data_IF_671706296950
#
_entry.id   IF_671706296950
#
_cell.length_a   1.000
_cell.length_b   1.000
_cell.length_c   1.000
_cell.angle_alpha   90.00
_cell.angle_beta   90.00
_cell.angle_gamma   90.00
#
_symmetry.space_group_name_H-M   'P 1'
#
loop_
_entity.id
_entity.type
_entity.pdbx_description
1 polymer ?
#
# COMPACT_ATOMS: atom_id res chain seq x y z
N UNK A 1 -11.11 13.84 51.64
CA UNK A 1 -11.36 12.27 52.14
C UNK A 1 -11.14 11.10 51.93
N UNK A 2 -10.08 10.00 52.09
CA UNK A 2 -9.84 8.78 52.15
C UNK A 2 -10.29 7.58 50.86
N UNK A 3 -9.74 6.59 50.37
CA UNK A 3 -8.71 5.83 50.79
C UNK A 3 -7.65 5.29 50.06
N UNK A 4 -6.45 5.37 49.87
CA UNK A 4 -5.88 3.69 49.71
C UNK A 4 -6.45 2.66 49.38
N UNK A 5 -5.51 2.00 48.73
CA UNK A 5 -5.38 0.46 48.42
C UNK A 5 -3.89 0.13 47.63
N UNK A 6 -3.15 -0.24 48.65
CA UNK A 6 -1.72 -1.17 48.15
C UNK A 6 -2.16 -2.31 48.39
N UNK A 7 -1.57 -2.90 47.11
CA UNK A 7 -1.54 -4.59 47.21
C UNK A 7 -0.01 -4.79 47.04
N UNK A 8 0.91 -5.20 48.53
CA UNK A 8 1.93 -6.36 48.50
C UNK A 8 1.34 -7.40 48.61
N UNK A 9 1.68 -8.28 47.96
CA UNK A 9 2.21 -9.84 48.18
C UNK A 9 3.37 -10.38 47.85
N UNK A 10 4.41 -11.14 48.22
CA UNK A 10 5.44 -11.91 47.66
C UNK A 10 5.19 -13.08 47.71
N UNK A 11 5.55 -14.16 46.95
CA UNK A 11 5.85 -15.61 47.12
C UNK A 11 7.05 -16.28 46.48
N UNK A 12 8.01 -16.20 46.65
CA UNK A 12 9.51 -16.87 45.69
C UNK A 12 9.31 -18.58 46.29
N UNK A 13 9.90 -18.89 45.19
CA UNK A 13 10.30 -20.45 45.38
C UNK A 13 11.72 -20.27 44.44
N UNK A 14 13.02 -20.94 45.25
CA UNK A 14 14.00 -21.15 44.33
C UNK A 14 14.29 -22.79 44.29
N UNK A 15 15.11 -23.04 43.13
CA UNK A 15 15.98 -24.60 42.95
C UNK A 15 16.93 -24.56 42.02
N UNK A 16 17.70 -24.74 42.33
CA UNK A 16 19.15 -25.37 41.59
C UNK A 16 18.93 -25.95 40.70
N UNK A 17 19.69 -26.03 39.30
CA UNK A 17 19.80 -27.37 38.44
C UNK A 17 21.16 -27.78 37.84
N UNK A 18 21.55 -28.13 37.88
CA UNK A 18 23.14 -29.00 37.60
C UNK A 18 24.01 -28.54 36.01
N UNK A 19 25.25 -28.25 36.28
CA UNK A 19 26.40 -28.34 35.15
C UNK A 19 26.64 -29.73 34.86
N UNK A 20 26.36 -29.56 33.57
CA UNK A 20 27.54 -30.38 32.76
C UNK A 20 28.08 -29.95 31.91
N UNK A 21 29.66 -29.86 32.21
CA UNK A 21 30.36 -29.64 30.96
C UNK A 21 31.05 -30.63 30.81
N UNK A 22 30.60 -31.13 29.08
CA UNK A 22 31.66 -31.88 28.90
C UNK A 22 32.13 -31.71 27.51
N UNK A 23 33.51 -31.33 27.98
CA UNK A 23 34.59 -31.02 27.38
C UNK A 23 35.08 -32.22 26.29
N UNK A 24 34.79 -32.64 24.43
CA UNK A 24 36.22 -33.42 23.92
C UNK A 24 35.89 -33.76 22.48
N UNK A 25 37.31 -32.94 22.16
CA UNK A 25 37.49 -33.49 20.62
C UNK A 25 37.50 -31.75 19.76
N UNK A 26 38.66 -31.61 19.14
CA UNK A 26 39.66 -31.78 18.73
C UNK A 26 39.36 -31.97 17.26
N UNK A 27 39.02 -31.59 16.43
CA UNK A 27 39.67 -31.35 14.79
C UNK A 27 39.46 -30.50 13.94
N UNK A 28 40.63 -30.21 13.87
CA UNK A 28 40.73 -29.00 12.95
C UNK A 28 40.86 -29.41 11.46
N UNK A 29 39.47 -29.04 10.35
CA UNK A 29 39.33 -28.79 9.55
C UNK A 29 39.05 -27.32 9.01
N UNK A 30 40.43 -27.01 8.13
CA UNK A 30 40.20 -25.63 7.24
C UNK A 30 39.59 -25.46 6.19
N UNK A 31 38.15 -26.09 6.75
CA UNK A 31 37.23 -26.01 5.59
C UNK A 31 37.14 -24.63 5.24
N UNK A 32 37.57 -24.37 3.72
CA UNK A 32 37.09 -23.59 2.80
C UNK A 32 35.87 -22.63 2.94
N UNK A 33 35.76 -21.50 3.61
CA UNK A 33 34.25 -21.21 4.08
C UNK A 33 33.76 -21.27 2.72
N UNK A 34 32.56 -21.99 2.28
CA UNK A 34 31.43 -21.89 1.43
C UNK A 34 30.63 -20.83 1.68
N UNK A 35 31.05 -19.49 0.90
CA UNK A 35 30.33 -18.67 0.99
C UNK A 35 28.74 -19.41 1.29
N UNK A 36 27.99 -19.02 2.21
CA UNK A 36 26.44 -19.47 2.26
C UNK A 36 25.65 -19.24 1.11
N UNK A 37 25.17 -19.67 0.62
CA UNK A 37 24.51 -19.58 -0.88
C UNK A 37 23.28 -18.85 -0.28
N UNK A 38 23.47 -17.61 -0.01
CA UNK A 38 21.99 -17.58 0.45
C UNK A 38 21.18 -17.35 -0.70
N UNK A 39 20.01 -17.51 -0.90
CA UNK A 39 18.82 -17.45 -1.65
C UNK A 39 18.12 -16.33 -1.60
N UNK A 40 17.83 -15.99 -3.01
CA UNK A 40 17.61 -14.52 -3.22
C UNK A 40 16.08 -13.88 -2.65
N UNK A 41 15.97 -12.99 -2.04
CA UNK A 41 14.55 -12.59 -1.89
C UNK A 41 13.64 -11.84 -3.11
N UNK A 42 12.38 -11.98 -3.26
CA UNK A 42 11.96 -11.27 -4.08
C UNK A 42 10.70 -9.98 -3.03
N UNK A 43 10.95 -8.78 -3.54
CA UNK A 43 9.88 -8.40 -3.71
C UNK A 43 9.27 -7.47 -4.64
N UNK A 44 7.54 -7.64 -4.85
CA UNK A 44 6.98 -7.84 -5.94
C UNK A 44 5.58 -6.84 -5.56
N UNK A 45 5.19 -6.00 -6.59
CA UNK A 45 3.78 -5.04 -6.40
C UNK A 45 3.54 -4.64 -7.52
N UNK A 46 2.55 -3.81 -7.11
CA UNK A 46 1.84 -2.75 -8.05
C UNK A 46 1.38 -1.08 -7.01
N UNK A 47 2.27 -0.47 -7.98
CA UNK A 47 2.30 0.95 -7.39
C UNK A 47 1.50 1.91 -8.36
N UNK A 48 0.44 2.39 -7.38
CA UNK A 48 -1.03 3.03 -7.78
C UNK A 48 -1.50 4.13 -7.42
N UNK A 49 -1.82 4.57 -7.72
CA UNK A 49 -2.60 6.34 -7.74
C UNK A 49 -3.80 6.71 -8.80
N UNK A 50 -3.62 5.64 -9.54
CA UNK A 50 -3.68 5.29 -11.10
C UNK A 50 -2.32 5.04 -11.45
N UNK A 51 -2.40 3.70 -12.36
CA UNK A 51 -0.84 2.91 -12.64
C UNK A 51 -0.10 4.02 -12.90
N UNK A 52 0.98 3.47 -11.82
CA UNK A 52 2.27 4.48 -12.32
C UNK A 52 3.08 3.84 -13.06
N UNK A 53 3.54 3.87 -14.29
CA UNK A 53 4.37 3.42 -15.12
C UNK A 53 6.27 4.07 -15.04
N UNK A 54 7.11 3.16 -15.87
CA UNK A 54 8.41 3.79 -15.77
C UNK A 54 8.40 4.69 -14.55
N UNK A 55 8.24 4.34 -13.35
CA UNK A 55 8.75 4.65 -12.44
C UNK A 55 9.90 4.28 -11.67
N UNK A 56 10.97 4.83 -11.10
CA UNK A 56 11.89 4.13 -10.69
C UNK A 56 11.51 3.15 -9.10
N UNK A 57 11.54 2.53 -9.21
CA UNK A 57 11.66 1.44 -7.91
C UNK A 57 12.87 1.21 -6.67
N UNK A 58 12.53 1.94 -5.64
CA UNK A 58 13.52 1.06 -4.57
C UNK A 58 13.14 0.22 -3.57
N UNK A 59 13.74 -0.65 -3.10
CA UNK A 59 13.40 -1.86 -2.26
C UNK A 59 14.95 -1.17 -1.22
N UNK A 60 14.83 -0.65 -0.09
CA UNK A 60 15.91 -0.32 0.90
C UNK A 60 15.27 -1.24 2.41
N UNK A 61 16.53 -1.66 2.50
CA UNK A 61 16.84 -2.85 4.03
C UNK A 61 16.47 -1.64 4.79
N UNK A 62 15.73 -1.69 6.29
CA UNK A 62 15.89 -1.20 7.25
C UNK A 62 16.71 -1.95 8.22
N UNK A 63 17.89 -1.38 8.58
CA UNK A 63 19.31 -2.00 9.23
C UNK A 63 19.08 -1.13 10.68
N UNK A 64 19.30 -1.20 11.90
CA UNK A 64 19.73 -0.88 13.32
C UNK A 64 18.28 0.44 13.30
N UNK A 65 17.12 -0.17 12.71
CA UNK A 65 16.02 0.87 12.78
C UNK A 65 16.47 2.09 11.32
N UNK A 66 17.30 1.78 10.76
CA UNK A 66 17.38 3.40 10.10
C UNK A 66 17.48 2.66 8.50
N UNK A 67 16.35 2.86 7.66
CA UNK A 67 16.02 3.04 5.87
C UNK A 67 17.56 3.05 5.71
N UNK A 68 18.30 2.08 4.60
CA UNK A 68 19.56 2.27 3.84
C UNK A 68 19.59 3.47 2.76
N UNK A 69 20.49 4.39 2.56
CA UNK A 69 20.68 4.97 1.77
C UNK A 69 19.67 4.71 0.20
N UNK A 70 19.22 5.43 -0.85
CA UNK A 70 18.84 5.34 -1.97
C UNK A 70 19.97 4.70 -2.97
N UNK A 71 21.24 5.39 -2.91
CA UNK A 71 22.12 4.73 -3.48
C UNK A 71 22.65 2.82 -3.56
N UNK A 72 22.28 2.47 -2.38
CA UNK A 72 22.69 1.16 -2.30
C UNK A 72 21.35 0.10 -2.23
N UNK A 73 20.09 1.27 -2.29
CA UNK A 73 18.95 0.18 -2.03
C UNK A 73 18.83 -1.13 -3.35
N UNK A 74 18.16 -2.12 -3.20
CA UNK A 74 17.98 -3.04 -4.60
C UNK A 74 17.17 -1.47 -5.74
N UNK A 75 17.06 -2.14 -7.14
CA UNK A 75 16.14 -1.33 -7.17
C UNK A 75 15.57 -1.76 -8.90
N UNK A 76 14.53 -1.47 -9.22
CA UNK A 76 13.66 -1.84 -10.62
C UNK A 76 13.03 -0.88 -11.01
N UNK A 77 11.78 -1.20 -11.64
CA UNK A 77 11.46 -0.32 -12.48
C UNK A 77 9.77 -1.06 -12.64
N UNK A 78 8.99 -0.07 -12.54
CA UNK A 78 7.44 -0.22 -12.75
C UNK A 78 7.06 -0.12 -14.12
N UNK A 79 6.67 -1.63 -14.72
CA UNK A 79 5.76 -1.76 -15.85
C UNK A 79 4.42 -1.19 -16.40
N UNK A 80 3.90 -1.73 -17.96
CA UNK A 80 2.81 -0.97 -18.49
C UNK A 80 1.87 -1.10 -17.47
N UNK A 81 1.60 -1.98 -16.63
CA UNK A 81 0.41 -2.24 -15.86
C UNK A 81 1.02 -1.59 -14.35
N UNK A 82 1.71 -0.87 -13.64
CA UNK A 82 2.30 -0.25 -12.57
C UNK A 82 2.72 -1.24 -11.61
N UNK A 83 2.77 -2.67 -12.29
CA UNK A 83 3.76 -4.08 -11.32
C UNK A 83 5.25 -3.74 -11.56
N UNK A 84 5.84 -4.23 -10.26
CA UNK A 84 7.32 -4.17 -10.42
C UNK A 84 7.74 -5.68 -9.45
N UNK A 85 8.84 -5.93 -9.81
CA UNK A 85 9.53 -7.54 -9.13
C UNK A 85 10.80 -6.64 -9.03
N UNK A 86 11.14 -6.48 -7.69
CA UNK A 86 12.83 -6.26 -7.58
C UNK A 86 13.67 -7.36 -6.59
N UNK A 87 14.47 -7.91 -6.87
CA UNK A 87 15.21 -8.84 -6.18
C UNK A 87 16.45 -8.59 -5.60
N UNK A 88 15.99 -9.11 -4.32
CA UNK A 88 18.00 -8.80 -3.13
C UNK A 88 18.59 -10.34 -3.28
N UNK A 89 19.67 -9.96 -3.70
CA UNK A 89 20.66 -11.05 -3.65
C UNK A 89 21.02 -11.73 -3.25
N UNK A 90 21.21 -11.11 -1.77
CA UNK A 90 21.71 -11.50 -0.67
C UNK A 90 20.79 -12.36 0.37
N UNK A 91 19.75 -12.16 -0.16
CA UNK A 91 18.31 -13.41 0.92
C UNK A 91 17.90 -12.49 2.06
N UNK A 92 18.02 -10.83 1.72
CA UNK A 92 17.64 -10.45 3.12
C UNK A 92 15.56 -11.11 3.65
N UNK A 93 15.87 -11.10 4.82
CA UNK A 93 14.49 -11.26 5.23
C UNK A 93 13.90 -10.00 6.32
N UNK A 94 14.51 -9.27 6.26
CA UNK A 94 14.42 -8.13 7.57
C UNK A 94 13.40 -7.13 7.13
N UNK A 95 12.91 -6.03 7.98
CA UNK A 95 12.06 -5.05 7.41
C UNK A 95 12.62 -4.40 6.22
N UNK A 96 11.89 -3.81 5.51
CA UNK A 96 12.42 -3.04 4.15
C UNK A 96 11.64 -1.45 3.86
N UNK A 97 11.56 -0.76 3.30
CA UNK A 97 10.93 0.30 2.69
C UNK A 97 11.19 0.88 1.51
N UNK A 98 9.63 0.09 0.92
CA UNK A 98 9.92 0.52 -0.91
C UNK A 98 9.30 1.65 -1.09
N UNK A 99 10.40 2.37 -2.06
CA UNK A 99 9.86 3.73 -2.29
C UNK A 99 10.00 4.10 -4.07
N UNK A 100 8.38 4.51 -4.53
CA UNK A 100 8.34 4.59 -6.08
C UNK A 100 8.72 5.93 -6.18
N UNK A 101 9.70 6.05 -7.19
CA UNK A 101 9.54 7.78 -7.26
C UNK A 101 9.36 8.06 -9.04
N UNK A 102 9.59 9.41 -9.10
CA UNK A 102 9.72 9.59 -10.68
C UNK A 102 10.87 9.22 -11.16
N UNK A 103 10.85 8.89 -12.46
CA UNK A 103 12.11 8.88 -13.28
C UNK A 103 11.24 9.45 -14.87
N UNK A 104 12.57 8.65 -15.28
CA UNK A 104 11.73 9.71 -17.03
C UNK A 104 10.98 8.87 -18.17
N UNK A 105 10.30 9.89 -18.36
CA UNK A 105 9.15 9.44 -18.55
C UNK A 105 8.00 8.41 -17.61
N UNK A 106 7.81 8.69 -16.69
CA UNK A 106 6.92 8.33 -15.76
C UNK A 106 5.58 9.08 -15.86
N UNK A 107 4.47 8.26 -15.57
CA UNK A 107 3.60 8.84 -15.72
C UNK A 107 2.47 8.29 -14.62
N UNK A 108 1.35 8.63 -14.21
CA UNK A 108 0.39 7.86 -13.27
C UNK A 108 -0.84 8.10 -14.69
N UNK A 109 -1.92 7.20 -14.25
CA UNK A 109 -3.61 7.31 -14.93
C UNK A 109 -4.07 8.43 -14.39
N UNK A 110 -5.06 9.24 -15.03
CA UNK A 110 -5.81 9.98 -14.23
C UNK A 110 -7.39 9.01 -14.04
N UNK A 111 -7.52 8.24 -12.93
CA UNK A 111 -8.72 7.46 -12.72
C UNK A 111 -10.16 8.09 -12.86
N UNK A 112 -10.14 9.47 -13.04
CA UNK A 112 -11.64 10.31 -13.60
C UNK A 112 -11.48 10.51 -15.04
N UNK A 113 -10.35 10.62 -15.65
CA UNK A 113 -10.37 11.00 -16.95
C UNK A 113 -9.92 9.79 -18.24
N UNK A 114 -9.46 8.54 -17.78
CA UNK A 114 -8.40 7.67 -18.35
C UNK A 114 -7.23 8.06 -19.03
N UNK A 115 -6.74 9.37 -18.78
CA UNK A 115 -5.66 9.76 -19.49
C UNK A 115 -4.42 9.41 -18.56
N UNK A 116 -3.46 9.20 -19.43
CA UNK A 116 -1.70 9.26 -18.56
C UNK A 116 -1.40 11.35 -17.97
N UNK A 117 -1.07 11.07 -16.91
CA UNK A 117 -0.22 12.63 -16.59
C UNK A 117 0.69 12.22 -15.76
N UNK A 118 1.82 13.64 -16.50
CA UNK A 118 3.07 13.11 -15.61
C UNK A 118 3.29 12.80 -13.62
N UNK A 119 3.82 11.91 -13.74
CA UNK A 119 3.96 11.61 -12.20
C UNK A 119 5.15 12.17 -11.64
N UNK A 120 5.13 12.99 -10.24
CA UNK A 120 6.19 13.82 -9.96
C UNK A 120 6.43 13.67 -8.91
N UNK A 121 5.96 12.93 -7.58
CA UNK A 121 6.01 12.79 -6.76
C UNK A 121 7.10 11.28 -5.86
N UNK A 122 6.70 11.05 -4.79
CA UNK A 122 7.28 9.89 -4.01
C UNK A 122 6.41 9.20 -3.11
N UNK A 123 5.91 7.94 -3.69
CA UNK A 123 5.07 6.98 -2.93
C UNK A 123 5.65 5.50 -1.86
N UNK A 124 5.59 5.94 -0.86
CA UNK A 124 5.86 4.36 0.12
C UNK A 124 5.14 3.40 0.10
N UNK A 125 5.81 2.32 1.14
CA UNK A 125 5.18 1.42 1.54
C UNK A 125 6.02 0.65 2.38
N UNK A 126 5.78 -0.22 3.27
CA UNK A 126 6.29 -0.57 4.58
C UNK A 126 6.16 -2.12 4.60
N UNK A 127 7.38 -3.04 4.64
CA UNK A 127 7.19 -4.25 4.50
C UNK A 127 7.82 -4.83 6.35
N UNK A 128 7.09 -5.51 6.92
CA UNK A 128 7.91 -5.77 8.46
C UNK A 128 8.92 -6.73 8.84
N UNK A 129 8.31 -7.42 7.40
CA UNK A 129 9.83 -8.47 6.81
C UNK A 129 9.37 -9.23 5.08
N UNK A 130 10.87 -9.11 4.87
CA UNK A 130 10.81 -9.63 3.64
C UNK A 130 10.97 -11.03 3.60
N UNK A 131 10.33 -11.70 2.56
CA UNK A 131 10.47 -13.27 2.38
C UNK A 131 10.73 -13.74 0.91
N UNK A 132 10.79 -14.93 0.69
CA UNK A 132 11.53 -15.72 -0.32
C UNK A 132 10.21 -14.92 -1.62
N UNK A 133 8.86 -14.66 -1.32
CA UNK A 133 8.05 -13.64 -2.15
C UNK A 133 7.44 -13.19 -1.11
N UNK A 134 7.53 -11.66 -1.35
CA UNK A 134 6.99 -10.64 -0.43
C UNK A 134 6.22 -10.02 -1.66
N UNK A 135 4.41 -9.44 -1.46
CA UNK A 135 3.81 -8.54 -2.27
C UNK A 135 3.50 -7.27 -1.54
N UNK A 136 3.95 -6.19 -2.05
CA UNK A 136 3.10 -4.58 -1.31
C UNK A 136 2.31 -4.13 -2.54
N UNK A 137 1.86 -3.31 -2.12
CA UNK A 137 1.15 -2.24 -2.77
C UNK A 137 1.71 -0.95 -2.13
N UNK A 138 1.76 -0.11 -3.24
CA UNK A 138 2.24 1.46 -2.89
C UNK A 138 1.37 2.25 -3.97
N UNK A 139 0.72 2.79 -2.88
CA UNK A 139 -0.60 4.10 -2.81
C UNK A 139 -0.03 5.32 -1.97
N UNK A 140 -1.44 5.94 -1.98
CA UNK A 140 -1.36 7.29 -1.27
C UNK A 140 -1.54 6.50 0.84
N UNK A 141 -2.55 5.29 0.54
CA UNK A 141 -2.52 4.82 1.69
C UNK A 141 -1.47 4.31 2.51
N UNK A 142 -0.92 3.80 1.57
CA UNK A 142 0.62 2.79 2.07
C UNK A 142 1.24 4.35 2.46
N UNK A 143 1.53 5.50 1.32
CA UNK A 143 2.54 6.08 2.20
C UNK A 143 1.81 7.22 3.05
N UNK A 144 0.56 7.12 3.61
CA UNK A 144 0.13 7.81 5.26
C UNK A 144 1.04 6.26 5.97
N UNK A 145 1.28 5.07 6.23
CA UNK A 145 1.60 4.42 6.80
C UNK A 145 2.93 4.48 6.51
N UNK A 146 4.13 4.58 5.78
CA UNK A 146 5.21 4.84 5.78
C UNK A 146 5.56 5.93 6.76
N UNK A 147 4.86 7.33 5.97
CA UNK A 147 4.97 8.61 6.69
C UNK A 147 4.87 8.38 8.39
N UNK A 148 4.19 7.71 8.89
CA UNK A 148 4.18 7.19 10.39
C UNK A 148 5.22 7.03 10.89
N UNK A 149 6.49 6.40 9.95
CA UNK A 149 7.57 5.92 10.64
C UNK A 149 8.89 6.57 10.65
N UNK A 150 8.64 7.55 10.26
CA UNK A 150 9.71 8.99 11.06
C UNK A 150 11.23 8.49 9.88
N UNK A 151 12.11 8.62 10.54
CA UNK A 151 13.35 8.33 9.90
C UNK A 151 14.53 7.23 10.34
N UNK A 152 14.24 6.85 11.83
CA UNK A 152 14.63 6.33 12.74
C UNK A 152 14.29 5.36 13.88
N UNK A 153 14.57 4.01 14.24
CA UNK A 153 13.90 3.31 15.18
C UNK A 153 12.67 2.86 14.67
N UNK A 154 13.26 2.22 13.35
CA UNK A 154 12.49 1.84 12.96
C UNK A 154 11.69 0.07 13.06
N UNK A 155 10.84 -0.44 13.37
CA UNK A 155 11.40 -2.01 13.32
C UNK A 155 9.79 -2.91 12.71
N UNK A 156 9.66 -4.28 12.81
CA UNK A 156 8.60 -5.01 12.22
C UNK A 156 7.41 -4.69 12.57
N UNK A 157 7.60 -4.74 14.26
CA UNK A 157 6.03 -3.98 15.13
C UNK A 157 5.84 -2.92 15.14
N UNK A 158 6.86 -1.41 14.56
CA UNK A 158 6.07 0.00 14.34
C UNK A 158 5.88 -0.02 13.00
N UNK A 159 5.78 -0.80 11.90
CA UNK A 159 5.52 -1.10 10.52
C UNK A 159 4.16 -1.42 10.79
N UNK A 160 3.93 -3.00 11.61
CA UNK A 160 2.70 -3.45 11.38
C UNK A 160 1.73 -2.72 12.39
N UNK A 161 1.98 -1.76 13.04
CA UNK A 161 1.50 -0.91 14.17
C UNK A 161 0.74 0.37 13.42
N UNK A 162 1.85 0.95 12.53
CA UNK A 162 1.13 2.04 11.35
C UNK A 162 0.46 1.72 10.51
N UNK A 163 0.56 0.00 10.09
CA UNK A 163 -0.23 -0.41 8.91
C UNK A 163 -1.57 -0.48 9.39
N UNK A 164 -1.79 -1.12 10.70
CA UNK A 164 -3.08 -1.05 11.56
C UNK A 164 -3.84 0.07 11.77
N UNK A 165 -2.89 1.22 12.04
CA UNK A 165 -3.79 2.52 12.21
C UNK A 165 -4.37 3.31 11.02
N UNK A 166 -3.73 2.90 9.80
CA UNK A 166 -4.24 3.58 8.72
C UNK A 166 -5.35 2.49 8.41
N UNK A 167 -5.20 1.25 8.32
CA UNK A 167 -6.47 0.39 7.63
C UNK A 167 -7.67 1.15 8.85
N UNK A 168 -7.15 1.04 10.43
CA UNK A 168 -8.39 1.36 11.18
C UNK A 168 -9.23 2.89 10.61
N UNK A 169 -8.00 3.91 10.24
CA UNK A 169 -8.39 5.22 10.42
C UNK A 169 -9.24 4.67 8.94
N UNK A 170 -9.53 4.27 8.03
CA UNK A 170 -9.97 4.03 6.57
C UNK A 170 -10.84 2.84 6.80
N UNK A 171 -10.73 2.36 7.47
CA UNK A 171 -11.90 1.39 7.46
C UNK A 171 -13.55 1.93 7.43
N UNK A 172 -13.78 3.10 7.60
CA UNK A 172 -15.28 3.95 6.78
C UNK A 172 -14.95 4.11 5.50
N UNK A 173 -13.81 3.51 4.85
CA UNK A 173 -14.08 3.49 3.51
C UNK A 173 -13.43 2.43 2.82
N UNK A 174 -13.46 1.07 4.10
CA UNK A 174 -13.20 0.39 3.28
C UNK A 174 -11.97 0.16 2.39
N UNK A 175 -10.63 0.69 2.95
CA UNK A 175 -9.45 0.56 2.59
C UNK A 175 -9.06 -0.18 3.05
N UNK A 176 -8.33 -1.10 2.53
CA UNK A 176 -7.45 -2.77 2.64
C UNK A 176 -6.09 -2.25 2.06
N UNK A 177 -5.03 -2.11 3.08
CA UNK A 177 -3.12 -2.03 2.18
C UNK A 177 -2.86 -3.73 1.59
N UNK A 178 -3.59 -4.80 2.41
CA UNK A 178 -3.35 -6.11 1.60
C UNK A 178 -4.02 -6.15 -0.06
N UNK A 179 -4.83 -5.16 -0.39
CA UNK A 179 -6.07 -5.29 -1.47
C UNK A 179 -5.08 -4.53 -2.60
N UNK A 180 -4.96 -5.31 -4.06
CA UNK A 180 -4.24 -5.26 -4.99
C UNK A 180 -4.92 -4.00 -5.57
N UNK A 181 -4.40 -2.83 -5.77
CA UNK A 181 -5.37 -1.27 -6.61
C UNK A 181 -5.72 -1.83 -7.98
N UNK A 182 -6.31 -2.45 -8.36
CA UNK A 182 -6.56 -3.10 -9.43
C UNK A 182 -7.27 -4.08 -9.66
N UNK A 183 -8.37 -4.42 -10.89
CA UNK A 183 -9.04 -5.55 -10.75
C UNK A 183 -7.63 -6.40 -11.67
N UNK A 184 -8.00 -7.54 -10.61
CA UNK A 184 -6.98 -8.85 -11.37
C UNK A 184 -7.83 -9.91 -11.70
N UNK A 185 -8.62 -9.84 -13.19
CA UNK A 185 -8.93 -11.42 -13.41
C UNK A 185 -8.45 -12.72 -13.37
N UNK A 186 -7.21 -12.94 -13.81
CA UNK A 186 -5.99 -13.49 -14.27
C UNK A 186 -6.07 -14.78 -12.51
N UNK A 187 -6.12 -13.87 -11.74
CA UNK A 187 -5.98 -14.41 -10.16
C UNK A 187 -7.18 -14.86 -10.10
N UNK A 188 -8.38 -13.57 -9.45
CA UNK A 188 -9.39 -13.49 -8.89
C UNK A 188 -10.49 -13.71 -9.87
N UNK A 189 -10.24 -14.03 -10.91
CA UNK A 189 -11.28 -14.03 -11.91
C UNK A 189 -12.78 -14.64 -11.51
N UNK A 190 -12.24 -16.19 -10.41
CA UNK A 190 -13.42 -16.72 -9.83
C UNK A 190 -13.90 -16.20 -8.53
N UNK A 191 -13.24 -15.34 -7.83
CA UNK A 191 -13.55 -14.61 -6.23
C UNK A 191 -14.30 -13.12 -6.12
N UNK A 192 -15.67 -13.21 -6.52
CA UNK A 192 -16.39 -12.02 -6.40
C UNK A 192 -16.19 -11.11 -4.87
N UNK A 193 -15.53 -12.01 -3.56
CA UNK A 193 -15.43 -11.29 -2.66
C UNK A 193 -13.52 -10.06 -2.94
N UNK A 194 -12.92 -10.68 -3.35
CA UNK A 194 -11.86 -9.88 -3.69
C UNK A 194 -11.91 -9.34 -4.82
N UNK A 195 -12.70 -9.99 -5.96
CA UNK A 195 -12.98 -8.50 -7.16
C UNK A 195 -13.51 -7.13 -6.61
N UNK A 196 -14.66 -7.42 -5.53
CA UNK A 196 -15.59 -6.42 -4.84
C UNK A 196 -14.26 -5.62 -3.96
N UNK A 197 -12.98 -6.02 -3.16
CA UNK A 197 -12.41 -4.90 -2.82
C UNK A 197 -11.37 -4.50 -3.49
N UNK A 198 -11.15 -5.37 -4.88
CA UNK A 198 -10.50 -4.67 -5.25
C UNK A 198 -10.72 -3.74 -6.27
N UNK A 199 -12.18 -3.59 -6.68
CA UNK A 199 -12.83 -2.31 -7.11
C UNK A 199 -13.14 -1.45 -6.00
N UNK A 200 -13.50 -1.61 -4.94
CA UNK A 200 -13.69 -0.84 -3.64
C UNK A 200 -12.12 -0.22 -3.58
N UNK A 201 -11.11 -0.37 -3.64
CA UNK A 201 -9.95 -0.13 -3.50
C UNK A 201 -9.39 1.24 -4.85
N UNK A 202 -9.91 0.75 -6.11
CA UNK A 202 -9.71 1.63 -6.95
C UNK A 202 -10.99 3.25 -6.77
N UNK A 203 -11.77 2.42 -6.34
CA UNK A 203 -12.78 3.65 -6.46
C UNK A 203 -12.06 4.67 -5.06
N UNK A 204 -11.70 4.46 -4.00
CA UNK A 204 -11.22 4.91 -2.88
C UNK A 204 -10.11 5.57 -3.66
N UNK A 205 -9.02 5.00 -4.32
CA UNK A 205 -8.03 5.86 -4.99
C UNK A 205 -8.36 7.13 -5.63
N UNK A 206 -9.54 6.97 -7.01
CA UNK A 206 -10.24 7.92 -7.65
C UNK A 206 -10.76 8.97 -6.99
N UNK A 207 -11.71 8.64 -5.12
CA UNK A 207 -11.71 9.86 -4.56
C UNK A 207 -10.55 10.44 -4.15
N UNK A 208 -9.40 9.98 -3.98
CA UNK A 208 -8.19 10.80 -3.93
C UNK A 208 -7.86 11.40 -4.70
N UNK A 209 -8.10 11.15 -6.51
CA UNK A 209 -8.07 11.70 -7.25
C UNK A 209 -9.15 12.96 -7.42
N UNK A 210 -10.29 12.59 -7.19
CA UNK A 210 -10.79 13.83 -6.78
C UNK A 210 -11.05 15.02 -5.93
N UNK A 211 -10.65 14.68 -5.04
CA UNK A 211 -10.25 15.42 -3.54
C UNK A 211 -9.11 16.59 -3.98
N UNK A 212 -8.13 15.73 -4.60
CA UNK A 212 -6.96 16.83 -4.88
C UNK A 212 -7.34 17.58 -6.08
N UNK A 213 -8.64 17.66 -7.17
CA UNK A 213 -8.86 18.39 -8.09
C UNK A 213 -10.28 19.21 -7.40
N UNK A 214 -11.15 18.93 -6.25
CA UNK A 214 -11.79 19.58 -5.82
C UNK A 214 -12.13 19.78 -4.43
N UNK A 215 -11.19 19.35 -3.55
CA UNK A 215 -11.53 19.73 -2.24
C UNK A 215 -10.34 20.68 -1.78
N UNK A 216 -11.27 22.15 -1.17
CA UNK A 216 -10.22 23.12 -0.76
C UNK A 216 -9.82 23.29 0.64
N UNK A 217 -10.35 22.21 1.47
CA UNK A 217 -10.39 21.92 2.49
C UNK A 217 -9.12 21.28 2.91
N UNK A 218 -8.39 20.29 1.86
CA UNK A 218 -6.90 19.54 1.60
C UNK A 218 -5.68 21.12 1.33
N UNK A 219 -5.13 21.16 2.76
CA UNK A 219 -3.88 22.30 2.88
C UNK A 219 -3.00 21.69 2.95
N UNK A 220 -1.76 22.32 2.15
CA UNK A 220 -0.67 21.85 2.39
C UNK A 220 0.04 22.43 3.40
N UNK A 221 1.49 21.94 4.10
CA UNK A 221 2.22 22.73 5.45
C UNK A 221 2.40 24.31 5.54
N UNK A 222 1.41 25.10 4.74
CA UNK A 222 1.66 26.18 4.20
C UNK A 222 0.66 27.05 4.29
N UNK A 223 -0.77 26.05 4.66
CA UNK A 223 -2.14 26.31 4.36
C UNK A 223 -2.82 26.53 3.03
N UNK A 224 -1.78 26.61 1.84
CA UNK A 224 -2.30 26.29 0.77
C UNK A 224 -3.29 25.56 0.05
N UNK A 225 -4.03 25.84 -0.40
CA UNK A 225 -5.28 24.39 -1.06
C UNK A 225 -4.50 23.71 -1.85
N UNK A 226 -4.56 22.59 -1.98
CA UNK A 226 -4.03 21.70 -3.12
C UNK A 226 -4.63 21.78 -4.29
N UNK A 227 -6.07 22.18 -4.32
CA UNK A 227 -6.01 22.50 -5.92
C UNK A 227 -6.33 24.05 -5.72
N UNK A 228 -5.66 24.84 -5.65
CA UNK A 228 -5.30 26.35 -5.59
C UNK A 228 -5.60 26.44 -7.26
N UNK A 229 -5.56 27.59 -7.82
CA UNK A 229 -5.54 28.26 -8.87
C UNK A 229 -4.59 28.47 -9.61
N UNK A 230 -3.67 27.59 -11.01
CA UNK A 230 -2.59 27.81 -11.41
C UNK A 230 -1.62 26.44 -10.72
N UNK A 231 -2.24 25.45 -9.87
CA UNK A 231 -1.60 24.06 -9.94
C UNK A 231 -2.35 23.26 -10.65
N UNK A 232 -0.94 22.70 -11.50
CA UNK A 232 -1.59 21.13 -12.44
C UNK A 232 -1.74 20.11 -11.79
N UNK A 233 -2.64 19.07 -12.12
CA UNK A 233 -3.65 18.06 -12.00
C UNK A 233 -2.41 17.43 -11.20
N UNK A 234 -0.68 16.90 -11.45
CA UNK A 234 0.55 16.05 -10.89
C UNK A 234 0.62 16.77 -9.68
N UNK A 235 0.37 18.42 -9.72
CA UNK A 235 0.85 18.87 -8.21
C UNK A 235 -0.33 18.95 -7.39
N UNK A 236 -1.67 19.12 -8.02
CA UNK A 236 -2.98 18.84 -6.83
C UNK A 236 -2.70 17.25 -6.17
N UNK A 237 -2.00 16.56 -6.60
CA UNK A 237 -2.09 15.18 -6.16
C UNK A 237 -1.12 14.51 -5.20
N UNK A 238 0.08 15.06 -5.51
CA UNK A 238 1.24 15.31 -4.84
C UNK A 238 1.29 15.84 -3.14
N UNK A 239 0.52 17.04 -3.99
CA UNK A 239 0.23 17.87 -2.17
C UNK A 239 -0.88 17.24 -1.57
N UNK A 240 -2.23 16.34 -2.41
CA UNK A 240 -3.10 15.66 -1.51
C UNK A 240 -2.18 14.38 -1.11
N UNK A 241 -1.10 13.84 -1.33
CA UNK A 241 -0.77 12.93 -0.84
C UNK A 241 -0.05 13.17 0.34
N UNK A 242 0.78 14.00 0.01
CA UNK A 242 1.46 15.19 1.53
C UNK A 242 0.07 15.36 2.47
N UNK A 243 -0.72 15.81 2.13
CA UNK A 243 -1.58 16.41 3.56
C UNK A 243 -2.04 14.95 4.15
N UNK A 244 -2.57 13.62 3.24
CA UNK A 244 -2.88 12.26 3.33
C UNK A 244 -1.68 12.26 4.36
N UNK A 245 -0.29 12.21 4.22
CA UNK A 245 0.63 11.36 4.76
C UNK A 245 0.74 12.17 6.38
N UNK A 246 0.64 13.33 6.00
CA UNK A 246 0.75 14.21 7.65
C UNK A 246 -0.38 13.96 8.15
N UNK A 247 -1.44 13.00 8.23
CA UNK A 247 -2.45 12.45 9.48
C UNK A 247 -1.86 11.68 10.32
N UNK A 248 -1.05 10.98 9.92
CA UNK A 248 0.03 10.28 10.60
C UNK A 248 1.13 11.36 11.55
N UNK A 249 1.22 11.19 12.97
CA UNK A 249 2.32 11.76 13.82
C UNK A 249 3.16 11.11 14.42
N UNK A 250 3.26 9.97 14.06
CA UNK A 250 3.93 8.58 14.98
C UNK A 250 3.71 7.14 13.94
N UNK A 251 4.08 6.09 14.39
CA UNK A 251 3.73 4.80 14.22
C UNK A 251 2.04 4.41 14.63
N UNK A 252 1.49 4.90 16.04
CA UNK A 252 0.50 4.38 16.72
C UNK A 252 -0.40 5.58 16.60
N UNK A 253 -0.27 6.51 16.23
CA UNK A 253 -0.53 7.88 16.47
C UNK A 253 -1.05 9.16 14.84
N UNK A 254 -2.25 9.26 15.15
CA UNK A 254 -3.01 9.90 14.53
C UNK A 254 -3.09 11.40 15.04
N UNK A 255 -3.07 12.39 13.90
CA UNK A 255 -3.88 13.73 14.62
C UNK A 255 -5.17 13.55 13.90
N UNK A 256 -6.15 14.06 15.01
CA UNK A 256 -7.70 12.99 14.81
C UNK A 256 -8.18 14.47 13.93
N UNK A 257 -7.97 16.00 13.82
CA UNK A 257 -7.86 16.71 13.29
C UNK A 257 -7.77 16.77 12.07
N UNK A 258 -6.50 16.46 11.34
CA UNK A 258 -6.07 16.36 10.09
C UNK A 258 -6.91 14.71 10.28
N UNK A 259 -7.06 13.79 10.62
CA UNK A 259 -7.43 12.44 9.98
C UNK A 259 -9.14 12.94 9.56
N UNK A 260 -9.77 13.71 10.26
CA UNK A 260 -11.45 14.52 10.04
C UNK A 260 -11.45 15.01 9.09
N UNK A 261 -10.40 16.08 8.86
CA UNK A 261 -10.17 16.60 7.52
C UNK A 261 -10.02 15.91 6.23
N UNK A 262 -9.22 14.94 5.89
CA UNK A 262 -9.07 14.09 5.18
C UNK A 262 -10.16 13.41 5.15
N UNK A 263 -10.88 12.49 5.80
CA UNK A 263 -11.86 11.92 5.97
C UNK A 263 -13.19 12.67 5.19
N UNK A 264 -13.45 13.78 6.04
CA UNK A 264 -14.30 14.74 5.12
C UNK A 264 -14.35 14.92 3.94
N UNK A 265 -12.87 15.19 3.08
CA UNK A 265 -12.84 15.44 1.86
C UNK A 265 -12.82 14.94 1.35
N UNK A 266 -12.39 13.65 1.42
CA UNK A 266 -12.53 11.98 1.03
C UNK A 266 -14.45 11.61 0.67
N UNK A 267 -14.88 11.70 1.82
CA UNK A 267 -16.22 11.51 1.99
C UNK A 267 -17.14 12.24 1.19
N UNK A 268 -16.94 13.47 0.81
CA UNK A 268 -17.47 14.89 -0.20
C UNK A 268 -17.44 14.29 -1.51
N UNK A 269 -16.34 13.14 -1.99
CA UNK A 269 -16.09 13.06 -3.50
C UNK A 269 -17.25 12.00 -4.11
N UNK A 270 -17.89 12.45 -4.94
CA UNK A 270 -19.20 11.73 -5.42
C UNK A 270 -18.41 11.23 -6.72
N UNK A 271 -17.65 9.98 -6.75
CA UNK A 271 -17.60 9.75 -7.87
C UNK A 271 -18.13 8.49 -8.40
N UNK A 272 -18.72 9.58 -10.07
CA UNK A 272 -20.02 9.05 -10.87
C UNK A 272 -19.02 7.65 -11.36
N UNK A 273 -17.89 7.94 -12.24
CA UNK A 273 -17.29 7.34 -13.17
C UNK A 273 -15.50 7.39 -12.68
N UNK A 274 -15.20 6.21 -12.33
CA UNK A 274 -13.88 5.25 -12.65
C UNK A 274 -13.25 4.78 -14.12
N UNK A 275 -11.95 5.28 -14.19
CA UNK A 275 -11.65 4.19 -15.13
C UNK A 275 -10.42 3.51 -14.26
N UNK A 276 -11.21 1.68 -14.78
CA UNK A 276 -10.08 0.97 -14.06
C UNK A 276 -9.38 -0.05 -14.71
N UNK A 277 -8.31 0.26 -14.19
CA UNK A 277 -7.20 -1.08 -14.61
C UNK A 277 -7.52 -2.28 -14.63
N UNK A 278 -7.69 -3.25 -15.50
CA UNK A 278 -8.67 -4.43 -15.62
C UNK A 278 -7.41 -5.37 -15.94
N UNK A 279 -6.37 -6.38 -14.93
CA UNK A 279 -5.33 -7.33 -15.75
C UNK A 279 -6.56 -8.34 -16.49
N UNK A 280 -6.40 -8.57 -17.66
CA UNK A 280 -7.19 -9.84 -18.20
C UNK A 280 -6.63 -11.05 -17.54
N UNK A 281 -7.60 -12.43 -17.80
CA UNK A 281 -7.65 -13.64 -17.70
C UNK A 281 -6.07 -14.06 -17.94
N UNK A 282 -5.68 -13.66 -19.17
CA UNK A 282 -4.30 -13.86 -20.15
C UNK A 282 -3.28 -13.48 -19.17
N UNK A 283 -3.38 -12.29 -18.45
CA UNK A 283 -2.72 -11.06 -17.60
C UNK A 283 -1.73 -10.19 -18.25
N UNK A 284 -2.68 -9.98 -19.59
CA UNK A 284 -2.47 -8.42 -20.28
C UNK A 284 -3.75 -7.77 -19.87
N UNK A 285 -2.81 -5.96 -19.89
CA UNK A 285 -3.85 -5.06 -19.30
C UNK A 285 -5.00 -4.75 -20.54
N UNK A 286 -6.05 -4.71 -19.88
CA UNK A 286 -7.17 -4.44 -20.65
C UNK A 286 -7.28 -3.24 -21.40
N UNK A 287 -6.57 -2.55 -22.81
CA UNK A 287 -6.80 -1.22 -22.91
C UNK A 287 -8.02 -1.22 -24.34
N UNK A 288 -8.57 0.08 -24.39
CA UNK A 288 -8.64 1.10 -23.02
C UNK A 288 -8.81 0.83 -21.92
N UNK A 289 -8.51 1.73 -20.88
CA UNK A 289 -9.01 1.69 -19.83
C UNK A 289 -10.64 1.59 -19.49
N UNK A 290 -11.24 0.71 -18.49
CA UNK A 290 -12.64 0.92 -18.80
C UNK A 290 -13.16 1.47 -17.65
N UNK A 291 -14.35 2.74 -18.53
CA UNK A 291 -15.28 3.37 -17.19
C UNK A 291 -16.08 2.68 -16.66
N UNK A 292 -16.31 2.43 -15.75
CA UNK A 292 -17.23 1.97 -14.81
C UNK A 292 -17.85 3.24 -13.76
N UNK A 293 -19.44 3.18 -14.35
CA UNK A 293 -20.07 4.24 -13.64
C UNK A 293 -20.54 3.65 -11.83
N UNK A 294 -20.43 4.70 -11.14
CA UNK A 294 -20.11 4.91 -9.59
C UNK A 294 -21.43 5.28 -9.31
N UNK A 295 -22.21 5.23 -10.14
CA UNK A 295 -23.59 6.22 -9.38
C UNK A 295 -24.46 5.76 -8.56
N UNK A 296 -24.53 4.38 -8.81
CA UNK A 296 -25.41 3.69 -7.52
C UNK A 296 -24.83 1.95 -7.63
N UNK A 297 -25.10 1.83 -6.62
CA UNK A 297 -24.72 0.35 -6.29
C UNK A 297 -25.18 -0.57 -7.33
N UNK A 298 -26.26 -0.72 -7.63
CA UNK A 298 -27.18 -1.30 -9.32
C UNK A 298 -26.49 -0.99 -10.51
N UNK A 299 -26.23 0.19 -10.63
CA UNK A 299 -25.52 0.64 -11.70
C UNK A 299 -23.98 0.73 -11.87
N UNK A 300 -23.26 0.39 -10.50
CA UNK A 300 -22.28 -0.27 -10.38
C UNK A 300 -21.86 -1.06 -10.58
N UNK A 301 -22.33 -2.42 -10.09
CA UNK A 301 -22.72 -3.62 -10.23
C UNK A 301 -22.76 -4.03 -12.11
N UNK A 302 -23.52 -3.25 -12.79
CA UNK A 302 -23.91 -4.23 -13.95
C UNK A 302 -22.75 -3.34 -15.00
N UNK A 303 -21.80 -1.94 -14.34
CA UNK A 303 -21.00 -1.72 -15.55
C UNK A 303 -19.69 -2.44 -15.46
N UNK A 304 -19.25 -2.38 -13.97
CA UNK A 304 -18.47 -3.23 -13.20
C UNK A 304 -18.22 -4.63 -13.98
N UNK A 305 -19.19 -5.54 -14.43
CA UNK A 305 -19.49 -7.01 -14.47
C UNK A 305 -19.34 -6.67 -16.15
N UNK A 306 -19.88 -5.50 -16.95
CA UNK A 306 -19.70 -5.14 -18.54
C UNK A 306 -18.10 -4.97 -18.54
N UNK A 307 -17.76 -4.20 -18.08
CA UNK A 307 -16.32 -3.87 -18.08
C UNK A 307 -15.21 -5.09 -17.40
N UNK A 308 -15.65 -6.23 -17.07
CA UNK A 308 -14.65 -7.51 -16.90
C UNK A 308 -15.74 -8.40 -17.81
N UNK A 309 -16.24 -8.60 -18.41
CA UNK A 309 -16.45 -9.37 -19.58
C UNK A 309 -16.18 -8.48 -21.25
N UNK A 310 -16.22 -7.25 -20.99
CA UNK A 310 -15.45 -6.85 -21.92
C UNK A 310 -13.88 -7.14 -21.64
N UNK A 311 -12.91 -7.13 -20.78
CA UNK A 311 -11.92 -7.71 -20.47
C UNK A 311 -11.82 -8.97 -20.89
N UNK A 312 -12.86 -9.95 -20.77
CA UNK A 312 -12.16 -11.62 -20.97
C UNK A 312 -13.37 -12.47 -20.11
N UNK A 313 -13.81 -11.90 -18.99
CA UNK A 313 -14.34 -12.57 -18.02
C UNK A 313 -15.57 -13.34 -18.55
N UNK A 314 -15.61 -14.80 -18.65
CA UNK A 314 -16.63 -15.73 -19.72
C UNK A 314 -17.66 -16.04 -18.12
N UNK A 315 -18.86 -15.68 -18.73
CA UNK A 315 -20.04 -15.47 -17.85
C UNK A 315 -20.53 -16.46 -16.93
N UNK A 316 -19.62 -17.40 -16.04
CA UNK A 316 -20.18 -18.44 -15.46
C UNK A 316 -20.08 -17.83 -13.74
N UNK A 317 -19.51 -16.68 -13.71
CA UNK A 317 -19.46 -16.52 -12.32
C UNK A 317 -20.36 -14.96 -12.16
N UNK A 318 -21.10 -14.52 -13.45
CA UNK A 318 -21.25 -12.85 -13.44
C UNK A 318 -22.50 -12.42 -12.55
N UNK A 319 -23.54 -12.79 -12.23
CA UNK A 319 -24.64 -12.44 -11.38
C UNK A 319 -24.53 -12.29 -10.34
N UNK A 320 -24.02 -13.10 -9.38
CA UNK A 320 -24.21 -13.11 -7.72
C UNK A 320 -22.92 -12.40 -7.90
N UNK A 321 -21.66 -12.31 -8.18
CA UNK A 321 -20.29 -11.84 -8.35
C UNK A 321 -20.35 -10.38 -7.49
N UNK A 322 -21.43 -9.41 -8.63
CA UNK A 322 -21.37 -8.07 -8.96
C UNK A 322 -22.30 -7.45 -7.65
N UNK A 323 -23.20 -7.89 -7.22
CA UNK A 323 -24.40 -8.04 -5.69
C UNK A 323 -23.67 -8.53 -4.34
N UNK A 324 -22.84 -9.44 -4.31
CA UNK A 324 -21.86 -9.46 -3.28
C UNK A 324 -21.01 -8.58 -2.78
N UNK A 325 -20.46 -8.38 -4.39
CA UNK A 325 -18.79 -7.09 -4.11
C UNK A 325 -19.75 -5.74 -3.52
N UNK A 326 -20.39 -5.42 -3.65
CA UNK A 326 -20.86 -4.21 -2.90
C UNK A 326 -21.98 -4.34 -1.50
N UNK A 327 -22.66 -5.51 -1.03
CA UNK A 327 -22.92 -5.85 -0.15
C UNK A 327 -22.06 -5.64 1.05
N UNK A 328 -21.19 -5.94 1.02
CA UNK A 328 -19.62 -5.72 2.20
C UNK A 328 -19.04 -4.11 2.35
N UNK A 329 -19.86 -3.61 1.45
CA UNK A 329 -19.33 -2.42 1.50
C UNK A 329 -20.16 -0.96 2.37
N UNK A 330 -20.75 -1.16 3.01
CA UNK A 330 -21.46 -1.00 3.98
C UNK A 330 -20.52 -0.96 5.83
#
# INVERSE_FOLDING_TARGET
MNAYLKIVSKIGIPVAGLLALSACGGGGDSGLGTVGSHTPTTVSGTAAKGLVKQANVLVCRIVNGIPEADATCASGTTGPDGSFSVTMSDGYTGPAMIKVMAGTGTTMLDETTGAYIPYNMTMRAMVPAVSATTTVYVTPFSEMAASAMGTSGIDAGKITQAMTTVGTMMAGLGVDLSIKPMMDLKNNGSDPAMLGQQANMVKQLTRVMMAAKYAGSLKDSNGAACNATGTSTPQQIACTVNVMASVMTGAATTDPTKAATVLAALNAQTVTTAYMPIIKADGTLAMPMQSVDMTSTTTTSTSMQAAMQSAGMTTAAAPNTATTMMNGMH
#
